data_IF_363480104596
#
_entry.id   IF_363480104596
#
_cell.length_a   1.000
_cell.length_b   1.000
_cell.length_c   1.000
_cell.angle_alpha   90.00
_cell.angle_beta   90.00
_cell.angle_gamma   90.00
#
_symmetry.space_group_name_H-M   'P 1'
#
loop_
_entity.id
_entity.type
_entity.pdbx_description
1 polymer ?
#
# COMPACT_ATOMS: atom_id res chain seq x y z
N UNK A 1 23.72 11.15 62.69
CA UNK A 1 23.35 11.66 61.26
C UNK A 1 22.84 10.74 60.49
N UNK A 2 22.11 10.03 60.88
CA UNK A 2 21.09 8.87 60.30
C UNK A 2 19.98 8.91 59.87
N UNK A 3 19.36 10.11 59.88
CA UNK A 3 17.42 10.23 59.64
C UNK A 3 17.03 10.77 58.49
N UNK A 4 18.17 11.46 57.99
CA UNK A 4 18.28 12.11 56.71
C UNK A 4 18.22 11.29 55.36
N UNK A 5 18.58 9.98 55.83
CA UNK A 5 18.95 9.25 54.30
C UNK A 5 17.90 8.58 53.61
N UNK A 6 16.51 8.24 55.00
CA UNK A 6 15.41 7.39 54.67
C UNK A 6 14.61 8.66 53.69
N UNK A 7 14.72 10.15 54.31
CA UNK A 7 13.68 11.20 52.75
C UNK A 7 14.29 11.75 51.31
N UNK A 8 15.36 10.75 51.30
CA UNK A 8 15.67 11.22 49.98
C UNK A 8 15.45 9.95 48.90
N UNK A 9 15.21 9.01 49.31
CA UNK A 9 14.79 7.68 48.87
C UNK A 9 13.42 7.79 48.04
N UNK A 10 12.22 8.47 48.81
CA UNK A 10 10.64 8.64 48.63
C UNK A 10 10.79 10.10 47.30
N UNK A 11 11.56 10.51 47.05
CA UNK A 11 11.46 11.98 46.63
C UNK A 11 12.30 11.41 44.88
N UNK A 12 12.75 10.26 44.74
CA UNK A 12 13.06 9.95 43.07
C UNK A 12 11.61 8.34 42.55
N UNK A 13 10.75 8.26 42.97
CA UNK A 13 9.45 7.62 42.86
C UNK A 13 8.96 8.57 41.99
N UNK A 14 8.60 9.64 42.15
CA UNK A 14 7.45 10.84 41.66
C UNK A 14 7.66 10.88 39.78
N UNK A 15 8.91 10.46 39.59
CA UNK A 15 9.10 10.38 37.47
C UNK A 15 8.86 8.96 36.61
N UNK A 16 7.73 8.50 37.34
CA UNK A 16 7.31 7.81 36.56
C UNK A 16 6.38 8.51 35.16
N UNK A 17 6.93 8.69 34.09
CA UNK A 17 6.22 9.51 32.83
C UNK A 17 5.40 9.11 32.66
N UNK A 18 4.13 9.62 32.85
CA UNK A 18 3.03 8.71 31.98
C UNK A 18 3.18 8.81 30.81
N UNK A 19 3.35 7.01 30.13
CA UNK A 19 3.60 6.89 28.39
C UNK A 19 1.99 6.81 28.59
N UNK A 20 1.00 8.11 28.32
CA UNK A 20 0.27 7.60 27.31
C UNK A 20 0.54 7.57 25.93
N UNK A 21 -0.45 6.53 26.08
CA UNK A 21 -0.24 5.93 24.55
C UNK A 21 -0.91 6.75 23.62
N UNK A 22 0.21 7.07 22.54
CA UNK A 22 0.02 8.30 21.79
C UNK A 22 -0.78 7.94 21.03
N UNK A 23 -1.61 8.26 20.98
CA UNK A 23 -3.23 7.77 20.12
C UNK A 23 -2.47 8.51 18.33
N UNK A 24 -3.68 8.33 17.61
CA UNK A 24 -3.26 9.05 16.09
C UNK A 24 -2.82 10.29 15.90
N UNK A 25 -3.98 10.94 16.87
CA UNK A 25 -3.42 12.54 16.70
C UNK A 25 -2.54 12.80 17.05
N UNK A 26 -2.27 12.06 18.44
CA UNK A 26 -0.53 12.74 18.59
C UNK A 26 0.65 11.90 17.76
N UNK A 27 0.39 10.96 16.94
CA UNK A 27 1.37 10.69 16.16
C UNK A 27 1.48 11.37 14.86
N UNK A 28 0.27 11.70 14.32
CA UNK A 28 -0.06 13.00 13.36
C UNK A 28 1.56 13.86 13.59
N UNK A 29 0.73 14.79 15.03
CA UNK A 29 1.39 16.06 15.16
C UNK A 29 3.05 15.89 15.26
N UNK A 30 2.99 14.86 16.10
CA UNK A 30 4.71 14.93 15.92
C UNK A 30 5.16 14.09 14.55
N UNK A 31 4.54 14.04 13.95
CA UNK A 31 5.18 13.34 12.56
C UNK A 31 5.30 14.83 11.32
N UNK A 32 4.43 15.95 11.70
CA UNK A 32 4.19 17.22 11.02
C UNK A 32 5.34 18.08 11.88
N UNK A 33 5.71 17.75 12.90
CA UNK A 33 7.04 18.73 13.44
C UNK A 33 8.23 18.18 13.52
N UNK A 34 8.08 16.64 13.01
CA UNK A 34 9.65 15.95 12.70
C UNK A 34 9.99 16.12 11.16
N UNK A 35 9.13 16.18 10.55
CA UNK A 35 9.14 16.55 9.44
C UNK A 35 8.81 17.51 8.22
N UNK A 36 8.80 18.81 9.25
CA UNK A 36 7.95 19.59 8.60
C UNK A 36 6.97 19.61 7.65
N UNK A 37 6.18 19.08 7.56
CA UNK A 37 4.65 18.28 6.78
C UNK A 37 3.46 18.60 7.32
N UNK A 38 2.55 19.05 6.40
CA UNK A 38 1.24 19.32 6.74
C UNK A 38 0.52 18.13 5.65
N UNK A 39 0.06 16.42 6.50
CA UNK A 39 -0.95 15.75 6.35
C UNK A 39 -2.44 16.37 6.03
N UNK A 40 -3.03 15.58 4.99
CA UNK A 40 -3.86 16.36 4.79
C UNK A 40 -5.31 15.77 5.76
N UNK A 41 -6.19 16.42 6.15
CA UNK A 41 -7.47 16.03 7.37
C UNK A 41 -8.30 14.67 7.18
N UNK A 42 -8.19 14.51 5.66
CA UNK A 42 -8.54 12.97 5.42
C UNK A 42 -7.65 11.91 6.12
N UNK A 43 -6.57 12.24 5.77
CA UNK A 43 -5.68 10.96 6.20
C UNK A 43 -5.43 10.32 7.09
N UNK A 44 -6.67 9.77 7.39
CA UNK A 44 -6.43 8.33 8.93
C UNK A 44 -6.01 7.35 8.39
N UNK A 45 -5.49 6.54 9.51
CA UNK A 45 -5.37 5.38 9.99
C UNK A 45 -6.34 4.53 8.92
N UNK A 46 -7.41 4.58 9.86
CA UNK A 46 -8.65 3.67 9.10
C UNK A 46 -9.52 4.30 7.36
N UNK A 47 -8.56 4.97 7.24
CA UNK A 47 -8.80 5.43 5.69
C UNK A 47 -7.71 5.15 5.01
N UNK A 48 -6.52 4.46 5.28
CA UNK A 48 -5.67 4.18 4.92
C UNK A 48 -5.74 2.51 4.62
N UNK A 49 -6.32 1.54 5.78
CA UNK A 49 -6.97 0.53 5.96
C UNK A 49 -8.32 0.20 5.15
N UNK A 50 -8.60 1.12 4.65
CA UNK A 50 -9.97 0.75 4.02
C UNK A 50 -9.56 1.09 2.59
N UNK A 51 -8.36 1.82 1.92
CA UNK A 51 -7.88 2.38 1.03
C UNK A 51 -6.98 0.77 0.18
N UNK A 52 -6.18 0.46 1.77
CA UNK A 52 -5.65 -0.94 0.88
C UNK A 52 -6.58 -2.03 0.86
N UNK A 53 -7.61 -2.32 1.40
CA UNK A 53 -9.12 -3.61 1.83
C UNK A 53 -9.19 -3.13 0.17
N UNK A 54 -9.92 -1.99 -0.37
CA UNK A 54 -10.67 -1.69 -1.54
C UNK A 54 -9.56 -2.04 -2.67
N UNK A 55 -8.21 -1.49 -2.64
CA UNK A 55 -7.53 -2.00 -3.80
C UNK A 55 -7.73 -3.79 -3.79
N UNK A 56 -7.23 -4.34 -2.59
CA UNK A 56 -7.24 -5.74 -2.45
C UNK A 56 -8.00 -6.44 -2.89
N UNK A 57 -9.40 -5.76 -2.90
CA UNK A 57 -11.00 -6.32 -3.16
C UNK A 57 -11.14 -6.25 -4.28
N UNK A 58 -12.41 -4.86 -4.59
CA UNK A 58 -12.90 -4.17 -5.82
C UNK A 58 -12.06 -3.48 -6.82
N UNK A 59 -10.48 -3.08 -6.68
CA UNK A 59 -9.54 -2.89 -7.71
C UNK A 59 -9.15 -4.08 -8.05
N UNK A 60 -8.54 -5.23 -7.43
CA UNK A 60 -7.79 -6.22 -7.99
C UNK A 60 -8.93 -7.12 -8.58
N UNK A 61 -10.22 -7.04 -8.46
CA UNK A 61 -11.03 -7.82 -9.05
C UNK A 61 -11.94 -7.21 -10.60
N UNK A 62 -11.67 -5.64 -10.29
CA UNK A 62 -11.91 -4.79 -11.43
C UNK A 62 -11.12 -5.06 -12.52
N UNK A 63 -9.56 -5.31 -11.92
CA UNK A 63 -8.35 -5.72 -12.85
C UNK A 63 -8.30 -7.10 -13.34
N UNK A 64 -8.55 -8.04 -12.62
CA UNK A 64 -8.72 -9.16 -13.20
C UNK A 64 -10.37 -9.14 -13.99
N UNK A 65 -11.05 -8.23 -13.95
CA UNK A 65 -12.57 -8.69 -15.09
C UNK A 65 -11.86 -7.74 -16.49
N UNK A 66 -11.17 -6.78 -16.41
CA UNK A 66 -10.19 -6.03 -17.29
C UNK A 66 -9.54 -7.40 -18.18
N UNK A 67 -8.73 -8.10 -17.67
CA UNK A 67 -7.92 -9.01 -17.96
C UNK A 67 -8.72 -10.02 -18.77
N UNK A 68 -9.59 -10.48 -18.26
CA UNK A 68 -10.60 -11.88 -19.01
C UNK A 68 -11.65 -11.31 -20.06
N UNK A 69 -11.67 -9.87 -20.20
CA UNK A 69 -12.65 -9.55 -20.93
C UNK A 69 -12.25 -8.47 -22.08
N UNK A 70 -11.47 -7.54 -21.39
CA UNK A 70 -11.29 -6.19 -22.58
C UNK A 70 -9.33 -6.17 -22.73
N UNK A 71 -8.86 -7.09 -22.40
CA UNK A 71 -7.67 -7.40 -22.74
C UNK A 71 -6.80 -7.50 -24.44
N UNK A 72 -7.05 -6.86 -25.38
CA UNK A 72 -7.16 -6.52 -26.84
C UNK A 72 -6.15 -5.54 -26.84
N UNK A 73 -5.27 -5.71 -27.36
CA UNK A 73 -3.80 -4.41 -27.79
C UNK A 73 -4.40 -4.08 -29.04
N UNK A 74 -5.57 -4.35 -29.83
CA UNK A 74 -5.96 -3.46 -31.00
C UNK A 74 -6.95 -2.41 -30.53
N UNK A 75 -6.95 -2.47 -29.27
CA UNK A 75 -7.85 -1.25 -28.53
C UNK A 75 -7.73 -0.46 -27.75
N UNK A 76 -6.81 0.95 -28.00
CA UNK A 76 -6.03 2.02 -27.17
C UNK A 76 -6.51 2.85 -26.53
N UNK A 77 -7.63 2.91 -26.19
CA UNK A 77 -8.60 3.70 -25.62
C UNK A 77 -9.10 2.81 -24.03
N UNK A 78 -9.32 1.40 -24.02
CA UNK A 78 -9.30 0.59 -22.67
C UNK A 78 -8.42 0.50 -22.06
N UNK A 79 -6.96 0.38 -22.73
CA UNK A 79 -5.28 0.26 -22.16
C UNK A 79 -5.16 1.78 -21.12
N UNK A 80 -5.60 2.84 -22.25
CA UNK A 80 -5.13 4.41 -21.72
C UNK A 80 -6.10 4.37 -20.08
N UNK A 81 -7.25 3.44 -20.35
CA UNK A 81 -8.48 3.89 -19.07
C UNK A 81 -7.59 3.24 -17.79
N UNK A 82 -6.97 1.61 -17.73
CA UNK A 82 -7.14 0.79 -17.04
C UNK A 82 -5.48 1.43 -16.63
N UNK A 83 -4.40 1.73 -17.68
CA UNK A 83 -3.18 2.35 -17.10
C UNK A 83 -3.42 3.46 -15.78
N UNK A 84 -4.57 4.53 -16.35
CA UNK A 84 -4.62 5.73 -15.19
C UNK A 84 -4.96 5.25 -13.97
N UNK A 85 -6.20 4.13 -14.29
CA UNK A 85 -7.08 3.35 -13.31
C UNK A 85 -5.57 3.32 -11.90
N UNK A 86 -4.87 2.20 -12.50
CA UNK A 86 -3.65 1.57 -11.83
C UNK A 86 -2.81 2.50 -11.17
N UNK A 87 -2.40 3.51 -12.44
CA UNK A 87 -1.71 5.15 -11.29
C UNK A 87 -2.20 5.49 -10.65
N UNK A 88 -3.48 5.94 -10.39
CA UNK A 88 -4.12 6.74 -9.29
C UNK A 88 -4.38 5.87 -8.16
N UNK A 89 -4.59 4.57 -8.36
CA UNK A 89 -5.13 3.62 -6.84
C UNK A 89 -3.35 3.80 -6.71
N UNK A 90 -1.90 3.62 -7.54
CA UNK A 90 -1.02 3.54 -6.93
C UNK A 90 -0.54 4.60 -5.75
N UNK A 91 -1.27 6.27 -6.61
CA UNK A 91 -0.59 6.87 -6.21
C UNK A 91 -1.53 7.30 -4.53
N UNK A 92 -2.78 6.68 -4.25
CA UNK A 92 -3.45 6.81 -3.12
C UNK A 92 -2.97 5.62 -2.18
N UNK A 93 -2.37 4.75 -2.44
CA UNK A 93 -1.45 3.61 -1.58
C UNK A 93 -0.31 4.35 -1.22
N UNK A 94 0.60 4.86 -1.96
CA UNK A 94 2.04 5.31 -1.91
C UNK A 94 1.42 6.57 -0.54
N UNK A 95 0.56 7.51 -0.86
CA UNK A 95 0.29 8.59 0.11
C UNK A 95 -0.19 7.82 0.86
N UNK A 96 -0.70 6.89 1.29
CA UNK A 96 -1.24 5.88 2.60
C UNK A 96 0.22 5.74 3.67
N UNK A 97 0.60 4.97 2.27
CA UNK A 97 1.97 4.13 3.41
C UNK A 97 3.26 5.08 3.84
N UNK A 98 3.46 6.36 3.02
CA UNK A 98 4.03 7.30 3.64
C UNK A 98 3.73 8.10 4.76
N UNK A 99 1.67 8.05 4.77
CA UNK A 99 1.63 8.41 5.93
C UNK A 99 1.11 7.50 7.59
N UNK A 100 1.80 6.26 7.10
CA UNK A 100 2.06 5.20 8.06
C UNK A 100 2.97 4.89 8.06
N UNK A 101 4.03 5.44 7.35
CA UNK A 101 5.46 5.72 8.01
C UNK A 101 5.70 6.47 9.10
N UNK A 102 5.35 8.04 8.30
CA UNK A 102 5.33 9.10 9.08
C UNK A 102 4.87 8.99 10.60
N UNK A 103 3.80 8.22 10.59
CA UNK A 103 3.07 8.05 12.23
C UNK A 103 3.27 6.89 12.92
N UNK A 104 4.73 6.12 12.46
CA UNK A 104 4.92 4.97 12.90
C UNK A 104 4.06 3.82 13.56
N UNK A 105 2.61 3.70 12.35
CA UNK A 105 1.90 2.87 12.32
C UNK A 105 2.70 1.76 11.71
N UNK A 106 3.62 1.88 10.97
CA UNK A 106 3.93 0.85 10.11
C UNK A 106 4.15 0.89 8.35
N UNK A 107 3.60 -0.44 7.33
CA UNK A 107 3.55 -0.10 6.25
C UNK A 107 1.89 -0.40 5.23
N UNK A 108 1.97 -0.03 4.60
CA UNK A 108 0.43 -0.32 4.03
C UNK A 108 -0.21 -1.74 3.65
N UNK A 109 0.98 -2.74 3.48
CA UNK A 109 0.57 -3.96 2.71
C UNK A 109 1.56 -4.82 4.18
N UNK A 110 1.55 -4.56 5.59
CA UNK A 110 2.25 -4.76 6.51
C UNK A 110 3.70 -5.25 6.72
N UNK A 111 4.61 -5.33 5.34
CA UNK A 111 6.36 -5.06 5.67
C UNK A 111 6.23 -4.17 4.29
N UNK A 112 7.75 -4.05 4.38
CA UNK A 112 8.35 -3.60 3.34
C UNK A 112 8.57 -4.26 1.97
N UNK A 113 8.98 -5.42 1.90
CA UNK A 113 9.29 -6.08 0.97
C UNK A 113 8.00 -6.48 0.25
N UNK A 114 6.82 -6.80 1.18
CA UNK A 114 5.20 -6.94 0.12
C UNK A 114 4.75 -5.46 -0.22
N UNK A 115 4.98 -4.59 0.17
CA UNK A 115 4.63 -3.07 -0.44
C UNK A 115 5.64 -2.84 -1.43
N UNK A 116 6.83 -3.12 -1.50
CA UNK A 116 7.63 -2.69 -2.64
C UNK A 116 7.21 -4.01 -4.31
N UNK A 117 7.11 -4.95 -3.60
CA UNK A 117 6.87 -5.72 -4.58
C UNK A 117 5.32 -5.49 -5.44
N UNK A 118 4.21 -5.37 -4.60
CA UNK A 118 3.13 -4.74 -5.24
C UNK A 118 3.34 -3.63 -5.91
N UNK A 119 3.87 -2.92 -5.21
CA UNK A 119 3.92 -1.09 -6.12
C UNK A 119 4.79 -1.29 -7.56
N UNK A 120 5.47 -2.09 -7.40
CA UNK A 120 7.09 -2.35 -8.66
C UNK A 120 5.84 -3.41 -9.38
N UNK A 121 4.89 -4.12 -8.91
CA UNK A 121 3.91 -5.21 -9.78
C UNK A 121 3.19 -4.09 -10.59
N UNK A 122 2.76 -3.41 -10.26
CA UNK A 122 2.10 -1.88 -10.72
C UNK A 122 2.55 -1.28 -11.40
N UNK A 123 3.81 -0.83 -11.54
CA UNK A 123 4.50 0.21 -12.18
C UNK A 123 4.52 -0.69 -13.33
N UNK A 124 4.98 -2.00 -13.24
CA UNK A 124 5.60 -2.87 -14.59
C UNK A 124 4.22 -3.22 -15.68
N UNK A 125 2.82 -3.14 -15.21
CA UNK A 125 1.75 -2.93 -15.74
C UNK A 125 1.41 -1.82 -16.37
N UNK A 126 1.35 -0.84 -15.51
CA UNK A 126 1.66 0.70 -16.28
C UNK A 126 2.46 0.67 -17.08
N UNK A 127 3.66 0.53 -16.99
CA UNK A 127 4.87 0.86 -18.22
C UNK A 127 4.62 -0.13 -19.07
N UNK A 128 3.66 -1.25 -19.23
CA UNK A 128 3.65 -2.40 -20.15
C UNK A 128 2.74 -1.77 -20.92
N UNK A 129 1.63 -1.22 -20.05
CA UNK A 129 0.40 -1.02 -20.66
C UNK A 129 0.81 0.92 -22.11
N UNK A 130 1.54 1.12 -21.13
CA UNK A 130 2.17 2.75 -22.01
C UNK A 130 2.84 2.01 -23.33
N UNK A 131 3.99 1.15 -23.36
CA UNK A 131 4.68 0.08 -24.51
C UNK A 131 3.74 0.19 -25.33
N UNK A 132 2.50 -0.66 -25.03
CA UNK A 132 1.51 -1.63 -26.24
C UNK A 132 0.64 -0.08 -26.56
N UNK A 133 0.32 0.62 -25.58
CA UNK A 133 -0.57 2.29 -26.55
C UNK A 133 0.56 3.18 -27.15
N UNK A 134 1.98 2.83 -27.00
CA UNK A 134 2.68 3.55 -27.80
C UNK A 134 2.97 2.91 -29.21
N UNK A 135 2.65 1.22 -29.11
CA UNK A 135 2.70 0.40 -30.91
C UNK A 135 3.73 -0.56 -30.29
N UNK A 136 4.47 -0.48 -29.23
CA UNK A 136 5.48 -1.80 -28.75
C UNK A 136 4.57 -3.34 -29.08
N UNK A 137 5.14 -3.96 -30.38
CA UNK A 137 4.93 -5.26 -30.88
C UNK A 137 5.71 -5.87 -30.05
N UNK A 138 5.65 -6.84 -29.49
CA UNK A 138 6.47 -8.47 -29.28
C UNK A 138 6.77 -9.27 -30.38
N UNK A 139 7.27 -9.55 -31.02
CA UNK A 139 7.96 -10.83 -32.01
C UNK A 139 8.28 -11.83 -31.24
N UNK A 140 7.81 -12.89 -30.67
CA UNK A 140 8.15 -13.86 -30.45
C UNK A 140 8.52 -15.03 -31.36
N UNK A 141 9.57 -16.12 -31.27
CA UNK A 141 9.90 -16.89 -32.23
C UNK A 141 8.87 -18.22 -32.27
N UNK A 142 7.88 -18.24 -31.08
CA UNK A 142 6.72 -19.05 -30.75
C UNK A 142 5.09 -18.44 -31.78
N UNK A 143 5.59 -17.71 -31.61
CA UNK A 143 3.84 -16.40 -32.20
C UNK A 143 3.18 -16.51 -31.06
N UNK A 144 3.79 -16.27 -30.09
CA UNK A 144 3.29 -15.64 -28.87
C UNK A 144 2.89 -13.96 -29.10
N UNK A 145 2.10 -13.83 -28.90
CA UNK A 145 0.97 -12.94 -28.89
C UNK A 145 0.72 -11.56 -27.82
N UNK A 146 1.62 -10.22 -28.48
CA UNK A 146 1.75 -8.73 -26.85
C UNK A 146 0.65 -9.29 -25.59
N UNK A 147 -0.83 -10.32 -25.76
CA UNK A 147 -1.50 -10.27 -24.59
C UNK A 147 -0.75 -10.83 -23.48
N UNK A 148 -0.05 -11.52 -23.80
CA UNK A 148 0.97 -13.12 -23.37
C UNK A 148 1.66 -12.47 -21.98
N UNK A 149 2.20 -11.61 -22.96
CA UNK A 149 3.16 -10.29 -21.93
C UNK A 149 2.89 -9.52 -20.96
N UNK A 150 1.56 -9.00 -21.26
CA UNK A 150 0.94 -8.27 -20.02
C UNK A 150 -0.04 -9.08 -19.16
N UNK A 151 -0.71 -10.35 -20.00
CA UNK A 151 -1.26 -11.16 -19.21
C UNK A 151 0.04 -11.86 -18.01
N UNK A 152 0.87 -12.01 -17.97
CA UNK A 152 1.71 -12.32 -17.32
C UNK A 152 2.01 -11.48 -16.00
N UNK A 153 1.84 -10.18 -16.57
CA UNK A 153 2.22 -8.73 -15.17
C UNK A 153 0.99 -8.85 -14.68
N UNK A 154 0.39 -8.74 -14.88
CA UNK A 154 -1.16 -8.89 -14.37
C UNK A 154 -1.58 -9.74 -13.01
N UNK A 155 -1.02 -11.46 -13.34
CA UNK A 155 -1.09 -12.41 -13.07
C UNK A 155 -0.34 -12.52 -11.75
N UNK A 156 1.23 -12.12 -11.91
CA UNK A 156 2.07 -11.67 -11.12
C UNK A 156 1.48 -10.57 -9.76
N UNK A 157 0.98 -9.35 -10.47
CA UNK A 157 0.07 -8.87 -9.23
C UNK A 157 -0.88 -9.43 -8.54
N UNK A 158 -1.75 -10.45 -9.31
CA UNK A 158 -2.53 -10.65 -8.58
C UNK A 158 -1.91 -11.38 -7.67
N UNK A 159 -0.96 -12.78 -8.02
CA UNK A 159 -0.84 -13.61 -6.85
C UNK A 159 -0.26 -13.08 -5.46
N UNK A 160 0.24 -11.81 -5.92
CA UNK A 160 1.58 -10.73 -4.78
C UNK A 160 0.14 -10.62 -3.87
N UNK A 161 -1.08 -10.15 -4.71
CA UNK A 161 -1.93 -9.49 -3.94
C UNK A 161 -2.69 -10.76 -2.97
N UNK A 162 -3.27 -11.66 -3.67
CA UNK A 162 -3.86 -12.66 -3.01
C UNK A 162 -2.94 -13.90 -2.35
N UNK A 163 -1.61 -13.74 -1.89
CA UNK A 163 -0.34 -14.24 -1.14
C UNK A 163 -0.80 -13.06 0.17
N UNK A 164 -0.71 -11.57 -0.13
CA UNK A 164 -0.77 -11.37 0.73
C UNK A 164 -2.20 -10.81 1.62
N UNK A 165 -3.26 -11.33 0.85
CA UNK A 165 -4.61 -11.37 1.53
C UNK A 165 -4.72 -12.65 2.29
N UNK A 166 -3.96 -13.79 2.10
CA UNK A 166 -3.63 -15.24 2.41
C UNK A 166 -3.21 -15.06 4.03
N UNK A 167 -2.28 -13.99 4.00
CA UNK A 167 -1.16 -13.95 4.86
C UNK A 167 -2.14 -12.80 6.05
N UNK A 168 -2.93 -11.87 5.74
CA UNK A 168 -3.91 -10.82 6.61
C UNK A 168 -5.14 -12.13 7.11
N UNK A 169 -5.38 -13.00 6.26
CA UNK A 169 -6.72 -14.01 7.01
C UNK A 169 -6.09 -14.49 7.66
N UNK A 170 -5.07 -15.67 7.38
CA UNK A 170 -4.22 -16.05 8.83
C UNK A 170 -3.58 -15.50 10.01
N UNK A 171 -3.99 -14.58 9.85
CA UNK A 171 -3.49 -13.84 11.16
C UNK A 171 -4.93 -12.95 11.72
N UNK A 172 -5.79 -13.28 11.06
CA UNK A 172 -7.26 -12.26 11.61
C UNK A 172 -7.28 -10.88 11.08
N UNK A 173 -6.51 -10.35 10.49
CA UNK A 173 -6.52 -9.15 10.04
C UNK A 173 -7.33 -9.05 9.16
N UNK A 174 -7.70 -9.65 7.87
CA UNK A 174 -8.75 -9.30 6.82
C UNK A 174 -9.86 -10.98 7.09
N UNK A 175 -11.34 -10.22 7.05
CA UNK A 175 -12.25 -11.28 7.18
C UNK A 175 -12.87 -10.90 5.79
N UNK A 176 -12.60 -11.83 4.92
CA UNK A 176 -13.19 -11.37 3.75
C UNK A 176 -14.82 -12.47 3.93
N UNK A 177 -16.07 -11.04 3.55
CA UNK A 177 -17.47 -11.67 3.47
C UNK A 177 -17.81 -12.21 2.14
#
# INVERSE_FOLDING_TARGET
>A
MKKYAFIAILFTAMSSQFTFACDESCAREKAQTEHNAKFPSYLTWKFCENTATDFMTSAVNSLKSYQNKHLSTKYKGPMKNIRNFVNQRKEWLLECDGYLQATSKGRIFTDDKTTKAIFASMDTISGELKALIAGSTYTSDDGSNDNSVINDKFEALFTRVDNHKNLLHLRGKLVVR
#
